data_IF_295003039032
#
_entry.id   IF_295003039032
#
_cell.length_a   1.000
_cell.length_b   1.000
_cell.length_c   1.000
_cell.angle_alpha   90.00
_cell.angle_beta   90.00
_cell.angle_gamma   90.00
#
_symmetry.space_group_name_H-M   'P 1'
#
loop_
_entity.id
_entity.type
_entity.pdbx_description
1 polymer ?
#
# COMPACT_ATOMS: atom_id res chain seq x y z
N UNK A 1 8.48 3.88 1.42
CA UNK A 1 8.34 4.80 0.90
C UNK A 1 8.52 6.27 1.80
N UNK A 2 8.61 7.46 0.97
CA UNK A 2 8.90 8.93 2.14
C UNK A 2 8.43 9.84 0.99
N UNK A 3 7.56 10.71 1.89
CA UNK A 3 6.47 11.90 1.72
C UNK A 3 7.74 12.73 1.09
N UNK A 4 7.70 13.59 -0.24
CA UNK A 4 8.55 14.44 -0.46
C UNK A 4 6.97 15.50 -0.79
N UNK A 5 6.03 15.53 -0.75
CA UNK A 5 5.44 17.22 -0.73
C UNK A 5 3.81 16.95 -0.25
N UNK A 6 3.49 17.69 0.59
CA UNK A 6 2.45 17.55 1.22
C UNK A 6 1.61 16.73 2.46
N UNK A 7 0.77 15.79 2.17
CA UNK A 7 0.95 15.02 3.45
C UNK A 7 0.03 14.33 2.97
N UNK A 8 -0.21 12.96 3.71
CA UNK A 8 -0.51 11.72 3.72
C UNK A 8 -1.03 10.56 4.70
N UNK A 9 -1.96 10.23 4.93
CA UNK A 9 -2.88 9.33 5.77
C UNK A 9 -2.72 7.71 5.30
N UNK A 10 -1.91 6.85 6.29
CA UNK A 10 -1.00 5.83 5.75
C UNK A 10 -2.37 5.24 6.92
N UNK A 11 -2.85 3.95 6.17
CA UNK A 11 -3.59 3.21 7.04
C UNK A 11 -2.75 1.42 6.54
N UNK A 12 -2.41 0.77 7.40
CA UNK A 12 -1.93 -0.50 7.21
C UNK A 12 -2.17 -1.73 8.12
N UNK A 13 -2.10 -2.89 7.13
CA UNK A 13 -2.72 -3.89 7.82
C UNK A 13 -1.51 -5.31 7.71
N UNK A 14 -1.62 -6.27 8.70
CA UNK A 14 -0.82 -7.52 8.66
C UNK A 14 -1.79 -8.60 8.78
N UNK A 15 -1.59 -9.51 8.25
CA UNK A 15 -2.18 -11.00 8.17
C UNK A 15 -2.49 -11.49 9.37
N UNK A 16 -3.14 -11.88 9.76
CA UNK A 16 -3.09 -12.69 11.28
C UNK A 16 -2.60 -14.28 10.62
N UNK A 17 -2.94 -14.87 9.44
CA UNK A 17 -2.31 -16.26 9.15
C UNK A 17 -1.14 -16.01 8.71
N UNK A 18 0.04 -16.03 8.83
CA UNK A 18 1.15 -15.61 7.60
C UNK A 18 1.03 -16.90 6.53
N UNK A 19 0.43 -17.84 6.49
CA UNK A 19 0.41 -18.99 5.49
C UNK A 19 -0.14 -18.36 4.23
N UNK A 20 -1.04 -17.47 4.60
CA UNK A 20 -2.20 -17.50 3.28
C UNK A 20 -1.51 -16.42 2.48
N UNK A 21 -1.27 -16.91 1.15
CA UNK A 21 -0.35 -16.59 -0.16
C UNK A 21 -1.84 -15.68 -0.40
N UNK A 22 -1.45 -14.08 -0.88
CA UNK A 22 -1.96 -13.07 -1.22
C UNK A 22 -2.97 -13.29 -2.83
N UNK A 23 -1.91 -13.99 -3.15
CA UNK A 23 -1.84 -14.80 -4.71
C UNK A 23 -2.86 -15.49 -4.64
N UNK A 24 -3.29 -16.91 -4.03
CA UNK A 24 -4.09 -18.01 -3.66
C UNK A 24 -5.54 -17.45 -3.80
N UNK A 25 -5.77 -16.10 -2.39
CA UNK A 25 -6.61 -15.56 -2.53
C UNK A 25 -7.29 -15.20 -3.49
N UNK A 26 -8.99 -15.60 -4.04
CA UNK A 26 -9.58 -15.15 -5.01
C UNK A 26 -10.48 -14.42 -4.89
N UNK A 27 -11.11 -13.70 -5.57
CA UNK A 27 -11.94 -12.39 -5.35
C UNK A 27 -13.53 -12.87 -4.72
N UNK A 28 -13.65 -11.99 -3.85
CA UNK A 28 -14.64 -12.46 -2.94
C UNK A 28 -14.22 -12.85 -1.54
N UNK A 29 -13.18 -13.24 -1.79
CA UNK A 29 -12.59 -14.20 -0.47
C UNK A 29 -11.84 -13.22 0.64
N UNK A 30 -12.19 -13.49 1.79
CA UNK A 30 -11.29 -12.75 2.72
C UNK A 30 -10.96 -13.26 3.54
N UNK A 31 -9.14 -12.62 4.43
CA UNK A 31 -9.03 -13.05 5.61
C UNK A 31 -8.57 -12.15 6.67
N UNK A 32 -8.49 -12.75 7.77
CA UNK A 32 -8.32 -11.57 9.12
C UNK A 32 -7.16 -10.97 9.18
N UNK A 33 -6.68 -9.91 9.22
CA UNK A 33 -6.41 -8.71 9.06
C UNK A 33 -5.96 -8.27 10.99
N UNK A 34 -4.72 -8.08 11.34
CA UNK A 34 -4.85 -6.86 12.53
C UNK A 34 -4.12 -5.05 11.83
N UNK A 35 -5.33 -4.48 12.38
CA UNK A 35 -4.74 -3.01 11.75
C UNK A 35 -3.65 -2.29 12.59
N UNK A 36 -2.60 -1.58 12.10
CA UNK A 36 -1.54 -0.77 12.52
C UNK A 36 -2.00 0.41 13.18
N UNK A 37 -1.60 1.35 13.67
CA UNK A 37 -1.53 2.60 14.02
C UNK A 37 -1.87 3.32 13.09
N UNK A 38 -3.00 4.04 12.79
CA UNK A 38 -2.79 4.96 11.32
C UNK A 38 -2.40 6.43 11.71
N UNK A 39 -1.06 6.59 9.91
CA UNK A 39 0.42 7.55 10.48
C UNK A 39 -0.65 8.78 9.57
N UNK A 40 -0.13 10.10 9.82
CA UNK A 40 -0.21 10.84 8.72
C UNK A 40 1.30 11.63 8.36
N UNK A 41 2.06 11.17 7.56
CA UNK A 41 2.88 11.26 7.30
C UNK A 41 3.42 12.53 6.03
N UNK A 42 4.28 13.59 6.43
CA UNK A 42 4.91 14.78 5.50
C UNK A 42 6.29 14.19 5.09
N UNK A 43 6.87 15.75 4.68
CA UNK A 43 8.33 15.80 3.92
C UNK A 43 8.76 15.63 5.47
N UNK A 44 8.78 16.17 6.61
CA UNK A 44 9.44 15.88 7.97
C UNK A 44 9.81 14.66 8.40
N UNK A 45 8.39 13.60 7.66
CA UNK A 45 8.42 12.31 8.41
C UNK A 45 9.68 11.33 8.06
N UNK A 46 9.95 10.14 8.57
CA UNK A 46 10.91 9.48 8.42
C UNK A 46 10.13 8.41 7.44
N UNK A 47 11.15 7.81 6.55
CA UNK A 47 10.59 6.82 5.70
C UNK A 47 9.93 5.62 6.07
N UNK A 48 8.37 5.49 5.75
CA UNK A 48 8.22 4.63 6.09
C UNK A 48 8.74 2.73 5.64
N UNK A 49 9.02 2.29 6.17
CA UNK A 49 9.30 0.63 5.74
C UNK A 49 7.88 -0.19 6.05
N UNK A 50 7.74 -0.84 5.08
CA UNK A 50 6.96 -1.84 4.86
C UNK A 50 7.58 -3.15 4.38
N UNK A 51 7.25 -4.56 5.25
CA UNK A 51 7.54 -5.71 4.50
C UNK A 51 6.89 -6.51 3.98
N UNK A 52 7.00 -7.60 3.72
CA UNK A 52 5.91 -8.40 3.27
C UNK A 52 5.28 -9.53 4.12
N UNK A 53 5.60 -9.30 5.48
CA UNK A 53 5.30 -9.76 6.60
C UNK A 53 4.25 -8.90 7.49
N UNK A 54 4.61 -7.69 7.43
CA UNK A 54 4.48 -6.44 8.60
C UNK A 54 4.45 -5.46 7.36
N UNK A 55 2.49 -4.65 8.17
CA UNK A 55 2.09 -3.75 6.85
C UNK A 55 1.85 -3.64 5.45
N UNK A 56 2.37 -4.96 5.36
CA UNK A 56 2.36 -4.73 3.71
C UNK A 56 0.88 -4.84 2.79
N UNK A 57 -0.30 -4.72 3.80
CA UNK A 57 -1.20 -4.01 3.09
C UNK A 57 -1.29 -2.78 3.22
N UNK A 58 -2.06 -1.64 2.65
CA UNK A 58 -1.79 -0.12 2.92
C UNK A 58 -2.76 0.31 2.39
N UNK A 59 -3.22 1.30 2.68
CA UNK A 59 -4.65 2.75 2.00
C UNK A 59 -3.73 3.65 1.93
N UNK A 60 -3.35 4.87 1.13
CA UNK A 60 -2.69 5.78 0.84
C UNK A 60 -3.99 7.30 0.79
N UNK A 61 -3.98 7.97 1.14
CA UNK A 61 -4.83 9.20 1.22
C UNK A 61 -3.83 10.61 1.63
N UNK A 62 -4.34 11.22 0.45
CA UNK A 62 -3.64 12.72 0.38
C UNK A 62 -4.92 13.63 2.19
N UNK A 63 -3.61 13.93 2.41
CA UNK A 63 -5.21 14.67 3.22
C UNK A 63 -5.03 16.20 2.96
N UNK A 64 -4.95 16.99 2.68
CA UNK A 64 -4.95 18.08 2.42
C UNK A 64 -4.70 18.35 0.65
N UNK A 65 -5.20 19.02 -0.35
CA UNK A 65 -4.79 19.04 -1.43
C UNK A 65 -3.88 17.71 -2.21
N UNK A 66 -2.74 18.13 -2.85
CA UNK A 66 -1.81 17.31 -3.37
C UNK A 66 -0.66 16.80 -2.41
N UNK A 67 -0.59 15.32 -2.68
CA UNK A 67 0.59 14.59 -2.32
C UNK A 67 1.51 13.99 -3.08
N UNK A 68 2.94 14.17 -2.89
CA UNK A 68 3.54 13.17 -3.46
C UNK A 68 4.72 12.60 -3.06
N UNK A 69 4.95 11.04 -2.76
CA UNK A 69 5.99 10.14 -1.99
C UNK A 69 6.42 9.38 -3.09
N UNK A 70 8.13 9.06 -2.76
CA UNK A 70 8.89 8.57 -3.10
C UNK A 70 8.60 6.91 -2.83
N UNK A 71 8.67 5.93 -3.59
CA UNK A 71 8.62 4.46 -3.36
C UNK A 71 9.78 3.83 -4.08
N UNK A 72 10.86 2.62 -3.05
CA UNK A 72 11.41 2.34 -3.25
C UNK A 72 10.45 0.52 -3.05
N UNK A 73 10.86 -0.34 -4.17
CA UNK A 73 10.51 -1.57 -3.91
C UNK A 73 10.98 -2.28 -4.53
N UNK A 74 11.39 -3.65 -3.28
CA UNK A 74 12.49 -4.38 -3.67
C UNK A 74 11.75 -6.05 -2.90
N UNK A 75 11.54 -6.82 -4.48
CA UNK A 75 11.59 -6.70 -6.27
C UNK A 75 10.65 -5.70 -5.87
N UNK A 76 10.67 -5.19 -7.17
CA UNK A 76 9.04 -4.70 -8.03
C UNK A 76 8.59 -5.60 -8.53
N UNK A 77 6.89 -5.08 -8.62
CA UNK A 77 6.30 -5.68 -8.82
C UNK A 77 6.65 -6.24 -10.57
N UNK A 78 5.85 -7.79 -10.87
CA UNK A 78 5.68 -8.48 -12.16
C UNK A 78 4.67 -8.56 -12.35
N UNK A 79 4.50 -9.37 -13.67
CA UNK A 79 3.05 -9.57 -14.55
C UNK A 79 2.92 -11.25 -13.76
N UNK A 80 3.95 -11.97 -13.37
CA UNK A 80 3.52 -13.01 -13.05
C UNK A 80 3.03 -13.42 -11.46
N UNK A 81 4.27 -13.27 -10.73
CA UNK A 81 4.34 -14.06 -9.11
C UNK A 81 4.18 -12.45 -8.05
N UNK A 82 4.16 -11.39 -8.70
CA UNK A 82 3.79 -9.69 -7.86
C UNK A 82 3.07 -8.99 -8.44
N UNK A 83 1.91 -9.59 -8.55
CA UNK A 83 0.72 -8.66 -9.13
C UNK A 83 0.14 -7.75 -8.73
N UNK A 84 0.02 -6.70 -8.30
CA UNK A 84 -1.15 -5.41 -7.29
C UNK A 84 -2.27 -6.34 -7.52
N UNK A 85 -3.27 -6.29 -6.43
CA UNK A 85 -4.51 -6.84 -5.50
C UNK A 85 -4.99 -5.54 -5.46
N UNK A 86 -6.32 -5.71 -5.37
CA UNK A 86 -7.11 -4.60 -4.69
C UNK A 86 -8.00 -5.28 -3.15
N UNK A 87 -8.17 -4.21 -2.11
CA UNK A 87 -9.16 -5.10 -1.40
C UNK A 87 -9.57 -4.13 -0.07
N UNK A 88 -11.14 -4.30 -0.15
CA UNK A 88 -11.48 -3.70 0.83
C UNK A 88 -11.77 -4.23 2.69
N UNK A 89 -12.11 -3.21 3.19
CA UNK A 89 -12.38 -3.48 4.54
C UNK A 89 -13.25 -4.34 5.30
N UNK A 90 -14.07 -5.36 5.96
CA UNK A 90 -14.91 -5.55 6.51
C UNK A 90 -15.09 -6.09 7.49
N UNK A 91 -15.40 -5.52 8.76
CA UNK A 91 -15.83 -5.93 10.04
C UNK A 91 -16.76 -6.79 10.36
N UNK A 92 -16.61 -8.10 11.02
CA UNK A 92 -17.68 -8.74 10.97
C UNK A 92 -17.42 -9.27 12.48
N UNK A 93 -18.49 -9.67 13.14
CA UNK A 93 -18.69 -10.79 14.83
C UNK A 93 -18.39 -11.97 14.09
N UNK A 94 -17.31 -12.53 15.41
CA UNK A 94 -17.08 -13.94 15.21
C UNK A 94 -16.87 -13.66 16.58
N UNK A 95 -17.95 -15.07 17.14
CA UNK A 95 -18.05 -15.44 18.43
C UNK A 95 -18.15 -14.29 19.29
N UNK A 96 -18.89 -13.00 19.35
CA UNK A 96 -18.74 -12.17 20.09
C UNK A 96 -17.71 -11.47 19.83
N UNK A 97 -16.95 -11.35 19.52
CA UNK A 97 -15.36 -10.19 19.28
C UNK A 97 -15.97 -9.99 17.97
N UNK A 98 -15.55 -8.31 17.15
CA UNK A 98 -15.10 -7.60 16.30
C UNK A 98 -13.83 -8.15 15.91
N UNK A 99 -14.14 -8.72 14.82
CA UNK A 99 -12.71 -8.71 13.91
C UNK A 99 -12.50 -7.88 12.41
N UNK A 100 -11.30 -7.43 11.88
CA UNK A 100 -11.51 -6.99 10.71
C UNK A 100 -11.06 -8.17 9.92
N UNK A 101 -11.51 -8.14 8.21
CA UNK A 101 -10.93 -8.75 7.59
C UNK A 101 -10.82 -7.56 6.32
N UNK A 102 -9.93 -8.25 5.03
CA UNK A 102 -9.70 -7.71 4.18
C UNK A 102 -10.49 -8.85 3.21
N UNK A 103 -11.53 -8.05 2.06
CA UNK A 103 -11.76 -8.89 1.02
C UNK A 103 -11.32 -8.52 0.01
N UNK A 104 -10.66 -9.44 -1.08
CA UNK A 104 -10.01 -9.17 -2.14
C UNK A 104 -11.06 -8.42 -3.23
N UNK A 105 -11.13 -7.93 -3.78
CA UNK A 105 -12.11 -7.05 -4.78
C UNK A 105 -11.01 -6.52 -6.43
N UNK A 106 -11.99 -6.68 -7.46
CA UNK A 106 -11.60 -5.89 -8.80
C UNK A 106 -11.19 -5.33 -8.26
N UNK A 107 -10.21 -4.43 -9.02
CA UNK A 107 -9.59 -3.20 -9.55
C UNK A 107 -10.79 -2.01 -9.32
N UNK A 108 -10.99 -1.44 -8.31
CA UNK A 108 -11.84 -0.53 -7.96
C UNK A 108 -12.03 0.28 -9.43
N UNK A 109 -13.34 0.83 -9.86
CA UNK A 109 -13.66 2.11 -11.02
C UNK A 109 -13.33 3.14 -10.71
N UNK A 110 -13.28 3.44 -9.78
CA UNK A 110 -12.95 4.90 -8.94
C UNK A 110 -10.97 4.91 -8.97
N UNK A 111 -10.18 4.09 -9.13
CA UNK A 111 -8.96 3.83 -9.32
C UNK A 111 -8.42 4.55 -10.49
N UNK A 112 -7.30 5.05 -10.98
CA UNK A 112 -6.37 5.42 -11.89
C UNK A 112 -5.38 5.92 -11.41
N UNK A 113 -4.49 5.27 -12.52
CA UNK A 113 -2.83 4.81 -12.79
C UNK A 113 -2.12 5.63 -13.85
N UNK A 114 -1.53 6.63 -13.96
CA UNK A 114 -0.85 6.88 -15.30
C UNK A 114 1.00 6.65 -14.66
N UNK A 115 1.30 7.17 -16.29
CA UNK A 115 2.75 6.88 -16.07
C UNK A 115 3.29 7.99 -17.07
N UNK A 116 3.88 9.38 -16.06
CA UNK A 116 4.30 10.60 -16.57
C UNK A 116 6.17 9.71 -16.74
N UNK A 117 7.22 10.04 -17.72
CA UNK A 117 7.90 10.12 -18.60
C UNK A 117 8.80 10.95 -17.06
N UNK A 118 9.69 10.30 -16.48
CA UNK A 118 10.71 11.16 -15.92
C UNK A 118 11.93 12.34 -16.68
N UNK A 119 11.50 13.53 -16.44
CA UNK A 119 12.75 14.58 -17.18
C UNK A 119 13.84 14.84 -16.13
N UNK A 120 14.97 14.03 -16.61
CA UNK A 120 15.91 14.99 -15.92
C UNK A 120 16.32 16.52 -15.84
N UNK A 121 16.60 17.05 -15.31
CA UNK A 121 16.85 18.77 -15.38
C UNK A 121 17.93 18.91 -16.37
N UNK A 122 17.91 19.37 -16.93
CA UNK A 122 18.80 19.76 -17.98
C UNK A 122 20.74 20.04 -17.80
N UNK A 123 20.76 20.10 -16.26
CA UNK A 123 22.45 19.69 -15.77
C UNK A 123 22.40 18.94 -14.50
N UNK A 124 21.80 17.61 -14.48
CA UNK A 124 22.42 16.64 -14.07
C UNK A 124 22.72 15.28 -14.39
N UNK A 125 23.08 15.58 -15.96
CA UNK A 125 23.99 14.45 -16.48
C UNK A 125 24.91 14.23 -15.70
N UNK A 126 25.01 13.59 -14.11
CA UNK A 126 26.07 12.91 -14.23
C UNK A 126 25.76 11.50 -13.50
N UNK A 127 26.51 10.71 -14.48
CA UNK A 127 27.07 9.59 -14.60
C UNK A 127 26.75 8.52 -13.44
N UNK A 128 26.12 8.17 -12.37
CA UNK A 128 26.45 7.23 -11.59
C UNK A 128 27.05 6.18 -12.02
N UNK A 129 28.07 6.36 -11.70
CA UNK A 129 29.01 4.92 -12.17
C UNK A 129 28.68 3.87 -10.54
#
# INVERSE_FOLDING_TARGET
MKVIHGSVKIRSYTKVDPNIDPLDVQIGQRFEVIKADTKILSSSSPAACLTPNDNNFHEIQAVEGNAAFFDVLSPPYNDDTRVCSFYRRVLSNVGGVEKLFLEKIPAPYSYYCDNVPFELPENDAREII
#
